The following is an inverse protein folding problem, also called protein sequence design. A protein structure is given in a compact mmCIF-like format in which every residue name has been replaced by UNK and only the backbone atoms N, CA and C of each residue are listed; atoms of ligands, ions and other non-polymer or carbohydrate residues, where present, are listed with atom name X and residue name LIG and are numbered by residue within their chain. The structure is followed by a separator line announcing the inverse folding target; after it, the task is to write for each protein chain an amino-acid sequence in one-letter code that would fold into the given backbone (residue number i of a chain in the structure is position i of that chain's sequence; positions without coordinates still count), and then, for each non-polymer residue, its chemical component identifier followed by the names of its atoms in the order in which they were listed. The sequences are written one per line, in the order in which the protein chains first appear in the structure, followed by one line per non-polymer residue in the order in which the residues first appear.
data_IF_726609008207
#
_entry.id   IF_726609008207
#
_cell.length_a   1.000
_cell.length_b   1.000
_cell.length_c   1.000
_cell.angle_alpha   90.00
_cell.angle_beta   90.00
_cell.angle_gamma   90.00
#
_symmetry.space_group_name_H-M   'P 1'
#
loop_
_entity.id
_entity.type
_entity.pdbx_description
1 polymer ?
#
# COMPACT_ATOMS: atom_id res chain seq x y z
N UNK A 1 -28.04 -8.30 7.54
CA UNK A 1 -27.11 -7.80 6.77
C UNK A 1 -27.71 -7.03 5.87
N UNK A 2 -28.23 -8.27 4.94
CA UNK A 2 -28.30 -7.62 3.51
C UNK A 2 -29.24 -6.63 3.10
N UNK A 3 -30.48 -6.75 4.27
CA UNK A 3 -30.99 -5.41 3.91
C UNK A 3 -30.56 -4.04 4.37
N UNK A 4 -29.93 -4.17 5.28
CA UNK A 4 -29.37 -3.29 5.59
C UNK A 4 -28.24 -2.30 4.92
N UNK A 5 -27.97 -3.18 4.36
CA UNK A 5 -26.55 -2.85 3.50
C UNK A 5 -27.04 -2.76 2.20
N UNK A 6 -27.74 -3.09 2.02
CA UNK A 6 -29.07 -2.23 0.59
C UNK A 6 -29.42 -0.96 0.72
N UNK A 7 -29.81 -1.02 1.74
CA UNK A 7 -30.65 0.42 2.52
C UNK A 7 -29.29 1.56 2.33
N UNK A 8 -28.15 1.07 2.91
CA UNK A 8 -27.14 2.05 2.98
C UNK A 8 -26.19 2.12 1.31
N UNK A 9 -26.44 1.22 0.41
CA UNK A 9 -25.54 1.26 -1.12
C UNK A 9 -26.52 2.21 -1.49
N UNK A 10 -27.65 2.50 -1.16
CA UNK A 10 -28.84 3.41 -2.04
C UNK A 10 -28.49 4.82 -1.76
N UNK A 11 -28.16 4.63 -0.40
CA UNK A 11 -27.45 6.12 -0.33
C UNK A 11 -26.85 7.01 -1.63
N UNK A 12 -26.96 8.63 -1.49
CA UNK A 12 -26.75 8.87 -2.29
C UNK A 12 -25.10 9.43 -2.18
N UNK A 13 -25.18 9.43 -0.35
CA UNK A 13 -23.66 9.94 0.34
C UNK A 13 -22.79 8.86 0.56
N UNK A 14 -21.57 9.36 -0.37
CA UNK A 14 -20.46 8.09 -0.67
C UNK A 14 -19.90 7.37 0.94
N UNK A 15 -19.74 8.50 1.57
CA UNK A 15 -20.03 8.30 3.16
C UNK A 15 -20.64 6.89 3.75
N UNK A 16 -21.75 6.93 3.71
CA UNK A 16 -22.70 5.82 3.84
C UNK A 16 -22.81 4.67 3.10
N UNK A 17 -22.42 4.99 1.71
CA UNK A 17 -21.99 3.34 0.85
C UNK A 17 -21.15 2.64 1.00
N UNK A 18 -19.73 3.93 1.57
CA UNK A 18 -19.03 2.83 1.83
C UNK A 18 -19.24 1.96 3.46
N UNK A 19 -19.70 2.62 4.30
CA UNK A 19 -20.68 1.63 5.75
C UNK A 19 -21.34 0.66 5.11
N UNK A 20 -21.83 0.62 4.14
CA UNK A 20 -23.14 -0.60 3.58
C UNK A 20 -21.68 -1.57 3.72
N UNK A 21 -20.45 -1.59 3.47
CA UNK A 21 -19.87 -2.75 3.29
C UNK A 21 -19.33 -3.36 4.17
N UNK A 22 -18.94 -2.46 5.19
CA UNK A 22 -18.96 -2.79 6.95
C UNK A 22 -20.04 -3.78 7.14
N UNK A 23 -21.17 -3.26 7.62
CA UNK A 23 -22.34 -3.32 7.92
C UNK A 23 -22.29 -5.22 7.60
N UNK A 24 -22.26 -5.30 6.32
CA UNK A 24 -21.98 -6.39 5.68
C UNK A 24 -20.82 -7.38 5.96
N UNK A 25 -19.71 -7.27 6.16
CA UNK A 25 -18.78 -7.86 6.91
C UNK A 25 -18.85 -8.24 8.27
N UNK A 26 -19.93 -7.31 9.31
CA UNK A 26 -20.09 -7.79 10.46
C UNK A 26 -21.01 -8.78 10.52
N UNK A 27 -21.90 -8.49 10.11
CA UNK A 27 -22.87 -9.79 9.55
C UNK A 27 -22.42 -11.33 9.24
N UNK A 28 -21.67 -11.17 8.19
CA UNK A 28 -21.81 -12.39 8.09
C UNK A 28 -20.52 -13.08 8.55
N UNK A 29 -19.68 -12.15 9.57
CA UNK A 29 -18.71 -13.06 10.63
C UNK A 29 -19.79 -13.39 11.72
N UNK A 30 -20.52 -12.38 11.97
CA UNK A 30 -21.49 -13.30 12.72
C UNK A 30 -22.22 -14.42 12.93
N UNK A 31 -22.79 -14.15 11.36
CA UNK A 31 -23.14 -15.53 10.83
C UNK A 31 -22.23 -16.90 10.85
N UNK A 32 -21.05 -16.57 10.60
CA UNK A 32 -20.31 -17.38 10.49
C UNK A 32 -19.53 -18.10 11.64
N UNK A 33 -19.57 -17.34 12.80
CA UNK A 33 -18.78 -17.56 14.41
C UNK A 33 -20.57 -17.86 14.46
N UNK A 34 -21.32 -18.43 14.78
CA UNK A 34 -22.80 -18.65 14.61
C UNK A 34 -22.86 -20.34 13.88
N UNK A 35 -22.41 -20.52 13.06
CA UNK A 35 -22.20 -21.83 11.76
C UNK A 35 -20.95 -22.28 12.58
N UNK A 36 -20.56 -22.04 12.79
CA UNK A 36 -19.23 -22.65 13.90
C UNK A 36 -18.29 -22.52 12.97
N UNK A 37 -18.04 -22.15 11.58
CA UNK A 37 -17.71 -21.94 10.56
C UNK A 37 -16.25 -20.79 11.19
N UNK A 38 -15.10 -21.09 11.78
CA UNK A 38 -14.52 -20.10 11.53
C UNK A 38 -14.03 -19.61 10.45
N UNK A 39 -13.97 -18.53 9.98
CA UNK A 39 -13.63 -17.86 8.81
C UNK A 39 -12.48 -17.39 9.22
N UNK A 40 -11.41 -17.53 9.57
CA UNK A 40 -9.83 -16.80 10.10
C UNK A 40 -9.23 -17.32 8.87
N UNK A 41 -8.40 -16.38 7.97
CA UNK A 41 -7.64 -16.61 6.91
C UNK A 41 -6.80 -17.24 7.76
N UNK A 42 -6.48 -18.49 7.53
CA UNK A 42 -5.64 -19.52 7.93
C UNK A 42 -4.36 -18.97 7.95
N UNK A 43 -3.50 -19.02 9.59
CA UNK A 43 -2.45 -17.77 9.37
C UNK A 43 -1.27 -19.22 8.62
N UNK A 44 -0.90 -18.69 7.47
CA UNK A 44 0.21 -19.44 6.29
C UNK A 44 1.54 -18.92 7.33
N UNK A 45 1.93 -20.80 7.64
CA UNK A 45 2.85 -20.31 8.52
C UNK A 45 4.34 -20.02 7.42
N UNK A 46 4.18 -19.87 6.05
CA UNK A 46 4.83 -19.47 4.85
C UNK A 46 4.39 -18.04 4.14
N UNK A 47 5.81 -17.48 3.57
CA UNK A 47 5.02 -16.15 2.91
C UNK A 47 4.21 -16.51 1.57
N UNK A 48 3.07 -15.98 1.76
CA UNK A 48 2.14 -15.98 1.03
C UNK A 48 1.59 -14.78 0.21
N UNK A 49 1.10 -14.65 -1.17
CA UNK A 49 0.55 -14.01 -1.99
C UNK A 49 -1.23 -13.93 -1.62
N UNK A 50 -1.63 -12.76 -1.42
CA UNK A 50 -3.05 -12.91 -0.62
C UNK A 50 -4.07 -12.24 -2.12
N UNK A 51 -4.67 -13.36 -2.73
CA UNK A 51 -5.57 -13.18 -3.46
C UNK A 51 -7.14 -12.73 -3.56
N UNK A 52 -7.95 -11.90 -3.13
CA UNK A 52 -9.32 -11.49 -2.93
C UNK A 52 -10.28 -10.88 -3.59
N UNK A 53 -11.31 -11.18 -3.49
CA UNK A 53 -12.47 -10.05 -3.82
C UNK A 53 -12.44 -8.96 -3.31
N UNK A 54 -12.49 -8.52 -2.67
CA UNK A 54 -11.94 -7.46 -1.58
C UNK A 54 -11.13 -8.32 0.25
N UNK A 55 -10.92 -6.95 0.68
CA UNK A 55 -10.11 -7.18 1.81
C UNK A 55 -10.65 -6.54 2.30
N UNK A 56 -11.28 -6.81 3.79
CA UNK A 56 -12.48 -6.08 4.67
C UNK A 56 -11.61 -5.75 5.80
N UNK A 57 -11.68 -4.71 6.50
CA UNK A 57 -10.63 -4.25 7.48
C UNK A 57 -10.49 -5.22 8.57
N UNK A 58 -11.74 -5.93 8.85
CA UNK A 58 -11.33 -6.70 9.94
C UNK A 58 -11.00 -8.18 9.54
N UNK A 59 -10.46 -8.80 8.46
CA UNK A 59 -9.39 -9.32 8.04
C UNK A 59 -7.85 -9.26 7.93
N UNK A 60 -7.97 -7.73 7.43
CA UNK A 60 -6.35 -7.31 7.06
C UNK A 60 -5.86 -7.47 8.87
N UNK A 61 -6.43 -6.93 9.60
CA UNK A 61 -6.03 -7.16 11.07
C UNK A 61 -5.60 -8.40 11.73
N UNK A 62 -5.77 -9.02 11.51
CA UNK A 62 -5.25 -10.95 11.53
C UNK A 62 -4.65 -11.56 10.51
N UNK A 63 -3.79 -10.36 9.77
CA UNK A 63 -3.21 -10.94 8.78
C UNK A 63 -1.50 -10.96 9.64
N UNK A 64 -0.44 -12.18 9.61
CA UNK A 64 0.95 -11.96 9.95
C UNK A 64 1.50 -11.17 8.75
N UNK A 65 2.05 -10.02 9.06
CA UNK A 65 2.20 -9.16 7.95
C UNK A 65 4.05 -9.45 7.36
N UNK A 66 4.44 -9.97 8.32
CA UNK A 66 5.90 -10.63 7.79
C UNK A 66 5.93 -11.91 6.86
N UNK A 67 4.50 -12.31 6.82
CA UNK A 67 4.22 -13.18 5.71
C UNK A 67 3.78 -13.04 4.86
N UNK A 68 2.77 -11.86 4.26
CA UNK A 68 2.27 -11.47 2.99
C UNK A 68 3.02 -10.76 2.41
N UNK A 69 3.44 -11.45 1.28
CA UNK A 69 4.67 -10.69 0.23
C UNK A 69 3.85 -9.63 -0.56
N UNK A 70 2.37 -10.10 -0.98
CA UNK A 70 2.29 -8.82 -1.85
C UNK A 70 -0.35 -9.05 -1.48
N UNK A 71 -0.75 -8.03 -2.03
CA UNK A 71 -1.97 -8.29 -2.12
C UNK A 71 -2.39 -8.25 -3.66
N UNK A 72 -3.66 -9.15 -3.66
CA UNK A 72 -4.15 -8.92 -5.13
C UNK A 72 -5.78 -8.74 -4.73
N UNK A 73 -6.42 -7.85 -5.35
CA UNK A 73 -8.18 -7.95 -5.59
C UNK A 73 -8.65 -7.44 -6.76
N UNK A 74 -9.60 -8.45 -7.00
CA UNK A 74 -10.78 -8.65 -8.26
C UNK A 74 -11.36 -7.16 -8.08
N UNK A 75 -11.58 -6.43 -7.25
CA UNK A 75 -12.33 -5.27 -6.91
C UNK A 75 -11.66 -4.26 -5.57
N UNK A 76 -12.19 -3.33 -5.87
CA UNK A 76 -11.81 -1.81 -5.37
C UNK A 76 -11.19 -0.91 -6.06
N UNK A 77 -10.22 0.17 -5.58
CA UNK A 77 -9.76 1.38 -6.03
C UNK A 77 -9.03 1.20 -5.80
N UNK A 78 -7.27 2.34 -6.25
CA UNK A 78 -6.07 2.80 -5.36
C UNK A 78 -6.51 3.34 -4.11
N UNK A 79 -7.72 3.85 -3.59
CA UNK A 79 -8.29 4.31 -2.66
C UNK A 79 -8.56 3.42 -1.60
N UNK A 80 -9.30 2.25 -2.14
CA UNK A 80 -9.55 1.20 -0.94
C UNK A 80 -8.52 1.66 0.63
N UNK A 81 -9.53 0.60 1.66
CA UNK A 81 -8.89 0.32 2.32
C UNK A 81 -7.55 -0.66 2.75
N UNK A 82 -7.80 -1.93 1.54
CA UNK A 82 -6.89 -2.67 0.77
C UNK A 82 -5.67 -2.07 0.26
N UNK A 83 -5.80 -1.26 -0.13
CA UNK A 83 -4.22 0.47 -0.98
C UNK A 83 -3.93 0.76 -0.20
N UNK A 84 -4.98 1.53 0.88
CA UNK A 84 -3.64 2.13 2.04
C UNK A 84 -3.11 1.41 2.97
N UNK A 85 -3.87 0.46 3.09
CA UNK A 85 -3.14 -1.02 4.16
C UNK A 85 -1.83 -0.99 3.56
N UNK A 86 -1.56 -1.76 1.87
CA UNK A 86 -0.43 -1.93 1.63
C UNK A 86 0.56 -0.98 1.64
N UNK A 87 0.19 0.02 1.12
CA UNK A 87 1.35 1.29 1.29
C UNK A 87 1.44 1.79 2.59
N UNK A 88 1.03 1.58 3.96
CA UNK A 88 1.42 1.32 5.14
C UNK A 88 2.26 0.55 5.34
N UNK A 89 2.11 -0.63 4.70
CA UNK A 89 2.82 -2.00 5.26
C UNK A 89 4.44 -2.07 4.17
N UNK A 90 4.38 -0.80 2.92
CA UNK A 90 5.08 -1.45 2.23
C UNK A 90 5.27 -2.56 1.54
N UNK A 91 3.89 -2.98 1.10
CA UNK A 91 3.97 -4.34 0.63
C UNK A 91 3.15 -4.05 -0.18
N UNK A 92 4.20 -4.46 -1.90
CA UNK A 92 3.06 -4.32 -3.36
C UNK A 92 1.69 -4.90 -3.36
N UNK A 93 1.22 -4.24 -4.39
CA UNK A 93 -0.58 -4.91 -4.25
C UNK A 93 -0.76 -4.46 -5.66
N UNK A 94 -1.74 -5.45 -6.34
CA UNK A 94 -2.84 -5.04 -7.58
C UNK A 94 -3.71 -4.81 -7.33
N UNK A 95 -4.92 -3.91 -7.25
CA UNK A 95 -6.12 -3.93 -7.07
C UNK A 95 -6.79 -3.84 -8.14
N UNK A 96 -8.18 -4.40 -8.66
CA UNK A 96 -8.86 -4.49 -9.98
C UNK A 96 -8.22 -5.28 -10.53
N UNK A 97 -7.80 -6.47 -10.47
CA UNK A 97 -7.00 -7.26 -11.08
C UNK A 97 -8.11 -8.69 -11.92
N UNK A 98 -8.41 -8.63 -13.00
CA UNK A 98 -9.33 -9.58 -13.75
C UNK A 98 -8.35 -11.19 -13.61
N UNK A 99 -8.47 -12.10 -12.11
CA UNK A 99 -7.79 -12.93 -11.96
C UNK A 99 -9.19 -14.19 -11.23
N UNK A 100 -9.42 -15.03 -11.99
CA UNK A 100 -10.35 -16.28 -10.95
C UNK A 100 -10.16 -16.62 -9.88
N UNK A 101 -10.78 -15.96 -8.89
CA UNK A 101 -11.24 -16.63 -7.93
C UNK A 101 -11.58 -18.35 -7.56
N UNK A 102 -10.58 -19.10 -7.68
CA UNK A 102 -10.96 -20.23 -7.72
C UNK A 102 -10.62 -21.62 -6.87
N UNK A 103 -10.53 -22.43 -6.61
CA UNK A 103 -9.82 -22.90 -5.19
C UNK A 103 -8.40 -23.63 -6.27
N UNK A 104 -8.54 -23.70 -7.66
CA UNK A 104 -7.37 -23.93 -8.69
C UNK A 104 -6.44 -22.98 -8.47
N UNK A 105 -6.40 -21.98 -8.00
CA UNK A 105 -4.66 -21.06 -7.36
C UNK A 105 -4.68 -20.93 -6.33
N UNK A 106 -5.34 -21.78 -4.98
CA UNK A 106 -4.79 -21.99 -4.34
C UNK A 106 -3.46 -23.23 -4.25
N UNK A 107 -2.13 -22.59 -3.22
CA UNK A 107 -1.28 -23.30 -2.79
C UNK A 107 -0.33 -23.41 -4.34
N UNK A 108 -0.59 -22.82 -5.12
CA UNK A 108 0.08 -22.77 -6.24
C UNK A 108 1.02 -21.82 -6.15
N UNK A 109 2.40 -21.64 -7.13
CA UNK A 109 3.08 -20.68 -6.71
C UNK A 109 2.41 -19.36 -7.79
N UNK A 110 2.81 -18.04 -7.25
CA UNK A 110 2.21 -16.93 -7.63
C UNK A 110 3.31 -16.04 -7.88
N UNK A 111 3.51 -15.02 -9.08
CA UNK A 111 4.53 -14.02 -9.19
C UNK A 111 3.30 -12.49 -9.36
N UNK A 112 3.57 -11.75 -8.35
CA UNK A 112 2.97 -10.29 -8.75
C UNK A 112 3.74 -9.35 -9.58
N UNK A 113 3.57 -9.21 -10.76
CA UNK A 113 4.27 -7.94 -11.65
C UNK A 113 3.55 -6.41 -11.40
N UNK A 114 4.05 -5.65 -10.70
CA UNK A 114 4.15 -4.33 -10.27
C UNK A 114 4.07 -3.45 -10.93
N UNK A 115 5.06 -3.74 -12.44
CA UNK A 115 5.00 -3.08 -13.25
C UNK A 115 4.05 -2.81 -14.53
N UNK A 116 4.22 -4.28 -14.51
CA UNK A 116 2.97 -4.48 -15.67
C UNK A 116 1.50 -4.61 -15.46
N UNK A 117 1.45 -5.03 -13.67
CA UNK A 117 -0.33 -4.63 -13.35
C UNK A 117 -0.55 -5.91 -13.53
N UNK A 118 0.31 -7.44 -13.57
CA UNK A 118 -0.95 -8.27 -13.74
C UNK A 118 -0.19 -9.34 -13.19
N UNK A 119 -0.58 -10.68 -12.21
CA UNK A 119 0.06 -11.66 -11.34
C UNK A 119 -0.06 -13.16 -12.51
N UNK A 120 0.92 -13.52 -12.48
CA UNK A 120 1.34 -15.10 -13.20
C UNK A 120 0.71 -16.37 -11.99
N UNK A 121 0.11 -16.86 -12.09
CA UNK A 121 -0.34 -18.12 -11.53
C UNK A 121 0.37 -19.22 -12.14
N UNK A 122 0.82 -20.66 -11.50
CA UNK A 122 1.82 -21.42 -12.15
C UNK A 122 2.11 -20.88 -13.21
N UNK A 123 3.34 -20.14 -13.45
CA UNK A 123 4.09 -20.08 -14.64
C UNK A 123 4.84 -20.65 -14.90
N UNK A 124 5.36 -21.17 -16.07
CA UNK A 124 5.84 -22.05 -16.88
C UNK A 124 7.74 -21.46 -16.30
N UNK A 125 8.54 -22.79 -16.62
CA UNK A 125 10.00 -22.38 -16.31
C UNK A 125 10.71 -21.26 -17.09
N UNK A 126 10.32 -21.06 -17.81
CA UNK A 126 10.89 -19.83 -18.89
C UNK A 126 10.26 -18.51 -18.31
N UNK A 127 8.91 -18.31 -17.37
CA UNK A 127 8.53 -17.11 -17.06
C UNK A 127 8.90 -16.93 -16.21
N UNK A 128 9.18 -18.03 -15.14
CA UNK A 128 9.76 -18.52 -13.96
C UNK A 128 11.13 -17.35 -13.57
N UNK A 129 12.24 -18.17 -14.71
CA UNK A 129 13.74 -17.82 -14.49
C UNK A 129 13.49 -16.31 -14.74
N UNK A 130 12.53 -16.01 -16.18
CA UNK A 130 12.87 -14.12 -16.91
C UNK A 130 12.33 -13.27 -15.67
N UNK A 131 11.48 -13.88 -14.57
CA UNK A 131 11.24 -13.06 -13.65
C UNK A 131 12.09 -12.71 -11.90
N UNK A 132 12.51 -13.87 -12.44
CA UNK A 132 13.59 -14.30 -11.00
C UNK A 132 15.05 -13.42 -11.68
N UNK A 133 15.61 -13.03 -12.81
CA UNK A 133 16.49 -12.22 -13.25
C UNK A 133 15.82 -10.68 -13.48
N UNK A 134 14.98 -10.68 -13.37
CA UNK A 134 14.39 -8.96 -13.38
C UNK A 134 13.87 -8.58 -12.14
N UNK A 135 14.06 -9.58 -10.78
CA UNK A 135 13.70 -9.12 -9.55
C UNK A 135 15.37 -8.87 -8.99
N UNK A 136 16.12 -9.92 -9.46
CA UNK A 136 17.82 -9.70 -8.84
C UNK A 136 18.37 -8.36 -9.88
N UNK A 137 18.15 -8.10 -10.72
CA UNK A 137 18.24 -6.63 -11.28
C UNK A 137 17.94 -5.41 -10.29
N UNK A 138 16.23 -5.29 -10.58
CA UNK A 138 15.92 -4.53 -9.70
C UNK A 138 16.35 -4.61 -8.03
N UNK A 139 16.86 -5.60 -7.54
CA UNK A 139 18.07 -5.66 -6.19
C UNK A 139 19.26 -5.24 -5.87
N UNK A 140 19.52 -5.52 -7.57
CA UNK A 140 20.79 -4.93 -7.80
C UNK A 140 21.12 -3.36 -8.27
N UNK A 141 20.11 -3.00 -9.03
CA UNK A 141 19.74 -1.35 -8.82
C UNK A 141 19.40 -0.72 -7.43
N UNK A 142 18.74 -1.23 -6.65
CA UNK A 142 18.19 -0.75 -5.25
C UNK A 142 19.50 -0.65 -4.72
N UNK A 143 20.77 -1.27 -4.38
CA UNK A 143 21.77 -1.64 -3.65
C UNK A 143 22.48 -1.03 -4.16
N UNK A 144 22.87 -0.61 -5.62
CA UNK A 144 23.51 0.39 -6.16
C UNK A 144 23.37 1.88 -5.70
N UNK A 145 21.88 1.71 -5.55
CA UNK A 145 21.58 3.35 -5.19
C UNK A 145 21.48 3.80 -3.94
N UNK A 146 21.73 2.81 -3.13
CA UNK A 146 22.14 2.99 -1.84
C UNK A 146 23.44 3.44 -1.51
N UNK A 147 24.36 2.47 -2.44
CA UNK A 147 25.75 2.92 -2.53
C UNK A 147 25.80 4.57 -2.75
N UNK A 148 24.89 5.14 -3.49
CA UNK A 148 24.86 6.33 -3.82
C UNK A 148 25.02 7.47 -2.36
N UNK A 149 24.26 7.21 -1.35
CA UNK A 149 23.74 7.98 -0.30
C UNK A 149 25.95 8.46 0.30
N UNK A 150 25.49 10.03 0.60
CA UNK A 150 26.72 10.35 0.83
C UNK A 150 27.62 10.63 -0.16
N UNK A 151 27.27 10.56 -1.33
CA UNK A 151 28.20 11.16 -2.74
C UNK A 151 27.29 12.41 -3.18
N UNK A 152 28.28 13.37 -3.69
CA UNK A 152 27.87 14.50 -4.34
C UNK A 152 27.28 14.29 -5.77
N UNK A 153 25.95 14.84 -5.59
CA UNK A 153 25.31 14.91 -7.26
C UNK A 153 26.31 15.84 -8.18
N UNK A 154 27.10 15.34 -8.70
CA UNK A 154 27.75 15.70 -9.91
C UNK A 154 27.71 15.00 -11.00
N UNK A 155 27.41 15.67 -12.42
CA UNK A 155 26.91 15.23 -13.56
C UNK A 155 28.66 14.74 -14.51
N UNK A 156 28.69 14.07 -15.49
CA UNK A 156 29.96 13.81 -15.93
C UNK A 156 30.51 14.25 -16.68
N UNK A 157 29.79 15.55 -16.64
CA UNK A 157 31.00 17.02 -17.07
C UNK A 157 31.05 17.83 -15.68
N UNK A 158 31.05 17.14 -14.95
CA UNK A 158 31.28 18.29 -13.96
C UNK A 158 30.25 19.54 -12.71
N UNK A 159 29.22 19.35 -13.57
CA UNK A 159 28.25 20.23 -12.97
C UNK A 159 27.68 19.57 -11.68
N UNK A 160 27.57 20.57 -10.57
CA UNK A 160 27.03 20.23 -9.54
C UNK A 160 25.29 20.30 -9.41
N UNK A 161 24.69 19.30 -9.04
CA UNK A 161 23.39 19.18 -9.34
C UNK A 161 22.25 19.30 -7.64
N UNK A 162 21.75 19.93 -7.20
CA UNK A 162 20.97 19.60 -6.03
C UNK A 162 19.78 18.78 -6.30
N UNK A 163 19.24 17.65 -5.74
CA UNK A 163 18.17 17.17 -5.46
C UNK A 163 17.72 16.79 -4.33
N UNK A 164 16.62 17.78 -4.31
CA UNK A 164 15.74 18.06 -3.32
C UNK A 164 14.30 17.20 -3.47
N UNK A 165 13.46 16.91 -1.86
CA UNK A 165 12.74 16.26 -1.69
C UNK A 165 11.31 17.30 -2.42
N UNK A 166 10.26 16.35 -2.63
CA UNK A 166 8.98 16.85 -2.32
C UNK A 166 8.12 15.95 -1.25
N UNK A 167 7.45 16.81 0.05
CA UNK A 167 6.80 16.48 0.63
C UNK A 167 5.61 16.72 1.14
N UNK A 168 4.84 16.35 1.77
CA UNK A 168 3.20 16.47 1.68
C UNK A 168 2.86 17.02 3.09
N UNK A 169 3.70 16.29 3.91
CA UNK A 169 3.31 15.93 5.68
C UNK A 169 4.86 15.64 6.07
N UNK A 170 4.79 15.74 7.35
CA UNK A 170 6.05 15.62 8.34
C UNK A 170 6.13 14.34 8.59
N UNK A 171 5.35 13.05 7.40
CA UNK A 171 6.00 11.81 7.87
C UNK A 171 6.70 11.57 6.86
N UNK A 172 6.67 12.31 5.66
CA UNK A 172 7.95 11.88 4.92
C UNK A 172 8.98 12.55 5.34
N UNK A 173 9.30 13.23 5.97
CA UNK A 173 10.83 13.27 6.30
C UNK A 173 11.67 12.48 6.77
N UNK A 174 11.02 10.95 7.29
CA UNK A 174 11.91 9.68 7.77
C UNK A 174 12.42 9.31 6.55
N UNK A 175 11.46 9.59 5.63
CA UNK A 175 12.05 8.99 4.21
C UNK A 175 13.19 10.25 3.39
N UNK A 176 13.03 11.17 3.24
CA UNK A 176 13.60 12.29 3.32
C UNK A 176 15.46 12.39 3.76
N UNK A 177 15.52 11.77 4.87
CA UNK A 177 16.93 11.71 5.59
C UNK A 177 17.15 9.96 5.03
N UNK A 178 16.56 9.26 5.24
CA UNK A 178 16.62 7.78 4.84
C UNK A 178 17.25 7.90 3.37
N UNK A 179 16.60 8.69 2.24
CA UNK A 179 17.24 8.82 0.96
C UNK A 179 18.42 9.96 0.68
N UNK A 180 19.01 10.47 1.73
CA UNK A 180 19.98 11.63 1.80
C UNK A 180 19.87 12.33 0.54
N UNK A 181 18.65 13.10 0.39
CA UNK A 181 17.68 14.13 0.16
C UNK A 181 18.77 15.56 0.06
N UNK A 182 19.12 16.35 -0.75
CA UNK A 182 20.16 17.57 -0.32
C UNK A 182 19.17 18.52 0.13
N UNK A 183 17.94 18.86 0.38
CA UNK A 183 17.15 19.58 0.87
C UNK A 183 15.87 19.22 0.82
N UNK A 184 14.76 20.11 1.09
CA UNK A 184 12.90 19.88 0.64
C UNK A 184 13.40 21.54 -0.79
N UNK A 185 12.57 20.57 -1.74
CA UNK A 185 12.63 21.45 -2.93
C UNK A 185 11.09 22.00 -2.94
N UNK A 186 9.94 20.95 -2.37
CA UNK A 186 8.80 21.83 -2.38
C UNK A 186 8.15 21.14 -1.13
N UNK A 187 7.36 21.71 -0.45
CA UNK A 187 6.35 21.71 0.51
C UNK A 187 5.33 21.67 0.19
N UNK A 188 4.39 20.90 -0.23
CA UNK A 188 2.82 20.48 -0.18
C UNK A 188 2.02 21.01 0.78
N UNK A 189 1.68 22.17 1.34
CA UNK A 189 0.49 22.78 2.11
C UNK A 189 -0.80 22.26 1.83
N UNK A 190 -1.18 21.97 0.86
CA UNK A 190 -2.59 21.51 0.72
C UNK A 190 -3.14 20.39 1.52
N UNK A 191 -2.17 19.45 2.02
CA UNK A 191 -2.23 18.19 2.65
C UNK A 191 -2.92 18.08 3.85
N UNK A 192 -2.01 19.42 4.01
CA UNK A 192 -2.77 20.03 5.78
C UNK A 192 -3.86 19.76 5.47
N UNK A 193 -4.43 20.34 4.74
CA UNK A 193 -6.11 20.93 4.86
C UNK A 193 -7.05 19.38 4.62
N UNK A 194 -6.51 18.35 3.41
CA UNK A 194 -7.38 17.81 2.60
C UNK A 194 -7.63 16.41 3.07
N UNK A 195 -6.68 15.98 4.56
CA UNK A 195 -6.89 15.05 5.69
C UNK A 195 -7.62 15.35 6.97
N UNK A 196 -8.25 16.49 6.49
CA UNK A 196 -9.05 17.08 8.20
C UNK A 196 -10.62 17.27 8.03
N UNK A 197 -10.92 17.00 9.07
CA UNK A 197 -12.74 17.45 9.15
C UNK A 197 -12.59 19.07 9.39
N UNK A 198 -11.93 19.42 9.87
CA UNK A 198 -12.03 21.28 10.30
C UNK A 198 -10.45 21.69 9.78
N UNK A 199 -10.57 22.87 9.24
CA UNK A 199 -9.48 23.82 9.17
C UNK A 199 -8.41 23.67 9.72
N UNK A 200 -6.92 23.65 9.53
CA UNK A 200 -6.01 23.42 10.71
C UNK A 200 -5.51 24.98 11.21
N UNK A 201 -5.64 24.90 12.63
CA UNK A 201 -5.34 26.22 12.96
C UNK A 201 -3.81 26.41 12.67
N UNK A 202 -3.55 28.36 12.93
CA UNK A 202 -2.08 28.70 12.96
C UNK A 202 -1.24 28.26 13.37
N UNK A 203 -1.03 27.51 14.81
CA UNK A 203 -0.43 27.22 15.57
C UNK A 203 -0.11 25.49 15.56
N UNK A 204 -1.48 25.11 14.52
CA UNK A 204 -1.31 23.27 14.22
C UNK A 204 -0.17 23.55 12.67
N UNK A 205 -0.19 24.52 11.47
CA UNK A 205 0.43 24.69 10.58
C UNK A 205 2.29 25.13 11.05
N UNK A 206 2.25 25.89 12.24
CA UNK A 206 3.30 26.50 12.80
C UNK A 206 4.11 25.08 13.49
N UNK A 207 4.03 24.26 13.84
CA UNK A 207 4.51 23.29 14.49
C UNK A 207 4.94 22.28 13.80
N UNK A 208 4.14 22.07 12.22
CA UNK A 208 4.31 21.10 11.38
C UNK A 208 5.91 21.49 10.43
N UNK A 209 4.98 23.32 10.50
CA UNK A 209 6.05 23.92 9.27
C UNK A 209 8.01 23.98 10.30
N UNK A 210 7.70 23.85 11.37
CA UNK A 210 8.93 24.02 12.22
C UNK A 210 9.80 22.68 12.70
N UNK A 211 8.61 21.81 12.78
CA UNK A 211 8.85 20.54 12.89
C UNK A 211 10.21 20.01 11.34
N UNK A 212 9.74 20.47 10.13
CA UNK A 212 10.66 20.32 9.03
C UNK A 212 11.23 21.08 8.98
N UNK A 213 11.02 22.28 9.07
CA UNK A 213 12.26 23.08 9.24
C UNK A 213 13.37 22.48 10.25
N UNK A 214 13.57 22.47 11.44
CA UNK A 214 14.46 21.96 12.38
C UNK A 214 15.05 20.64 12.57
N UNK A 215 13.95 19.55 11.89
CA UNK A 215 14.11 18.15 11.15
C UNK A 215 15.71 18.22 9.77
N UNK A 216 15.62 18.90 9.16
CA UNK A 216 16.70 19.09 8.33
C UNK A 216 17.53 20.10 8.43
N UNK A 217 17.31 20.62 10.03
CA UNK A 217 18.80 21.06 10.24
C UNK A 217 19.40 22.42 9.60
N UNK A 218 18.12 22.85 9.05
CA UNK A 218 18.82 24.42 8.85
C UNK A 218 18.38 25.41 10.09
#
# INVERSE_FOLDING_TARGET
GDNFAQMFASMEDDYMRARSADVKDISERVLSVLGGRTAGMAASEEPVIIVADDLAPSETVQLNKDLVLSFVTVHGSVNSHTAILARTMSIPALIGTDIPLTDAIDGKLGIVDGRNGCIYVDPDEDTLSKMQQLKQEEQEKKELLQTLKGRENITIDGKKIMLYANIGNSKDLAAVLQNDAGGIGLFRSEFLYLERETFPTEEEQFQIYRTVAETMAG
#
